data_IF_268958296887
#
_entry.id   IF_268958296887
#
_cell.length_a   1.000
_cell.length_b   1.000
_cell.length_c   1.000
_cell.angle_alpha   90.00
_cell.angle_beta   90.00
_cell.angle_gamma   90.00
#
_symmetry.space_group_name_H-M   'P 1'
#
loop_
_entity.id
_entity.type
_entity.pdbx_description
1 polymer ?
#
# COMPACT_ATOMS: atom_id res chain seq x y z
N UNK A 1 10.37 -17.07 9.95
CA UNK A 1 9.12 -17.02 8.83
C UNK A 1 7.78 -18.28 9.36
N UNK A 2 8.27 -19.57 9.28
CA UNK A 2 7.80 -20.61 9.36
C UNK A 2 7.12 -20.84 11.11
N UNK A 3 7.93 -20.78 11.71
CA UNK A 3 7.36 -20.20 13.39
C UNK A 3 6.64 -19.14 13.64
N UNK A 4 6.67 -18.01 12.98
CA UNK A 4 5.94 -17.07 12.69
C UNK A 4 4.30 -17.12 12.46
N UNK A 5 4.37 -17.89 10.92
CA UNK A 5 3.33 -18.04 10.09
C UNK A 5 1.89 -18.97 10.97
N UNK A 6 3.10 -20.03 12.21
CA UNK A 6 2.52 -21.17 12.56
C UNK A 6 2.22 -20.24 14.18
N UNK A 7 2.59 -19.26 14.46
CA UNK A 7 2.88 -19.43 16.15
C UNK A 7 2.70 -17.39 16.51
N UNK A 8 2.61 -17.01 15.52
CA UNK A 8 2.32 -15.65 15.40
C UNK A 8 3.29 -14.74 15.79
N UNK A 9 2.85 -14.02 16.34
CA UNK A 9 3.60 -12.63 17.43
C UNK A 9 2.78 -11.84 17.93
N UNK A 10 3.97 -11.27 19.22
CA UNK A 10 2.74 -10.59 20.06
C UNK A 10 3.01 -8.68 19.42
N UNK A 11 2.03 -8.09 19.84
CA UNK A 11 2.15 -6.68 19.38
C UNK A 11 3.71 -6.42 19.19
N UNK A 12 3.92 -6.27 20.72
CA UNK A 12 5.01 -5.62 20.51
C UNK A 12 6.40 -6.45 19.62
N UNK A 13 6.16 -7.50 19.49
CA UNK A 13 6.70 -7.94 18.43
C UNK A 13 7.17 -7.80 16.96
N UNK A 14 5.56 -7.49 16.44
CA UNK A 14 5.38 -7.29 14.86
C UNK A 14 5.74 -5.80 15.18
N UNK A 15 5.45 -4.60 16.03
CA UNK A 15 6.04 -3.57 16.04
C UNK A 15 7.66 -3.42 15.77
N UNK A 16 8.38 -4.45 16.58
CA UNK A 16 9.86 -4.17 16.63
C UNK A 16 10.11 -5.16 15.32
N UNK A 17 9.83 -5.95 14.50
CA UNK A 17 9.77 -6.33 13.29
C UNK A 17 9.09 -5.37 12.38
N UNK A 18 8.30 -4.61 12.41
CA UNK A 18 7.76 -3.70 11.82
C UNK A 18 9.25 -2.56 11.46
N UNK A 19 9.69 -2.12 12.14
CA UNK A 19 10.62 -1.31 12.75
C UNK A 19 12.41 -1.40 12.36
N UNK A 20 12.49 -2.92 12.40
CA UNK A 20 13.81 -3.23 11.36
C UNK A 20 13.71 -3.78 10.51
N UNK A 21 12.11 -3.98 9.73
CA UNK A 21 12.44 -3.76 8.42
C UNK A 21 12.20 -2.21 7.67
N UNK A 22 11.53 -1.22 8.15
CA UNK A 22 11.78 0.07 8.03
C UNK A 22 13.29 0.56 7.61
N UNK A 23 13.59 0.11 8.98
CA UNK A 23 15.65 0.35 8.85
C UNK A 23 16.15 -0.38 8.54
N UNK A 24 16.08 -1.04 7.60
CA UNK A 24 16.76 -1.95 6.91
C UNK A 24 17.11 -1.17 5.45
N UNK A 25 16.77 -0.17 4.91
CA UNK A 25 17.11 0.83 4.18
C UNK A 25 16.91 2.24 4.66
N UNK A 26 17.09 2.97 3.70
CA UNK A 26 16.72 4.80 3.80
C UNK A 26 15.12 5.09 3.63
N UNK A 27 14.43 5.67 4.89
CA UNK A 27 13.76 6.32 5.12
C UNK A 27 13.40 7.82 4.55
N UNK A 28 12.20 7.94 3.86
CA UNK A 28 12.27 9.43 3.68
C UNK A 28 11.81 10.56 4.45
N UNK A 29 12.40 11.44 4.21
CA UNK A 29 12.71 12.48 5.49
C UNK A 29 12.00 13.46 4.53
N UNK A 30 10.82 14.57 5.54
CA UNK A 30 10.32 15.60 4.38
C UNK A 30 10.65 17.26 5.52
N UNK A 31 10.47 17.96 4.74
CA UNK A 31 10.57 19.45 5.67
C UNK A 31 9.54 19.60 6.39
N UNK A 32 10.14 20.50 7.29
CA UNK A 32 8.86 20.66 8.50
C UNK A 32 7.20 21.48 8.05
N UNK A 33 7.86 21.91 6.79
CA UNK A 33 6.64 22.82 6.06
C UNK A 33 5.69 22.16 5.04
N UNK A 34 5.79 20.74 4.97
CA UNK A 34 5.40 20.06 4.21
C UNK A 34 4.91 18.59 5.10
N UNK A 35 5.34 18.51 6.20
CA UNK A 35 6.05 16.84 6.76
C UNK A 35 3.95 16.79 7.26
N UNK A 36 3.19 17.49 7.59
CA UNK A 36 2.21 17.75 8.28
C UNK A 36 0.72 17.14 7.20
N UNK A 37 1.28 17.53 5.51
CA UNK A 37 0.43 17.08 4.55
C UNK A 37 0.93 15.42 3.80
N UNK A 38 2.33 15.00 4.39
CA UNK A 38 2.87 13.72 3.73
C UNK A 38 1.62 12.46 4.23
N UNK A 39 0.81 12.30 3.65
CA UNK A 39 -0.46 11.15 3.60
C UNK A 39 -0.19 9.77 2.46
N UNK A 40 -0.69 8.83 2.97
CA UNK A 40 -0.79 8.13 2.28
C UNK A 40 -2.24 7.10 2.23
N UNK A 41 -2.42 5.87 0.99
CA UNK A 41 -3.08 4.54 1.18
C UNK A 41 -2.71 3.70 0.95
N UNK A 42 -3.10 2.87 1.60
CA UNK A 42 -2.42 1.25 1.29
C UNK A 42 -3.95 0.16 1.36
N UNK A 43 -3.87 -0.38 0.06
CA UNK A 43 -4.62 -1.60 -0.09
C UNK A 43 -4.30 -2.82 0.51
N UNK A 44 -5.08 -3.95 1.27
CA UNK A 44 -4.48 -5.06 1.15
C UNK A 44 -4.31 -6.31 -0.12
N UNK A 45 -5.20 -5.30 -1.03
CA UNK A 45 -5.10 -6.21 -2.44
C UNK A 45 -6.61 -6.54 -2.61
N UNK A 46 -6.88 -6.46 -4.05
CA UNK A 46 -8.05 -6.99 -4.50
C UNK A 46 -7.86 -7.04 -5.57
N UNK A 47 -9.04 -7.85 -6.66
CA UNK A 47 -9.72 -7.44 -7.86
C UNK A 47 -10.18 -6.61 -8.53
N UNK A 48 -9.82 -6.00 -9.78
CA UNK A 48 -9.98 -4.54 -10.24
C UNK A 48 -9.52 -3.39 -9.37
N UNK A 49 -8.89 -3.78 -7.82
CA UNK A 49 -8.57 -2.33 -7.17
C UNK A 49 -7.86 -1.22 -8.08
N UNK A 50 -8.36 -0.33 -8.92
CA UNK A 50 -7.24 0.74 -9.30
C UNK A 50 -7.64 2.23 -8.02
N UNK A 51 -8.37 2.38 -7.42
CA UNK A 51 -8.81 2.97 -6.05
C UNK A 51 -7.43 3.84 -6.08
N UNK A 52 -6.31 3.20 -5.79
CA UNK A 52 -4.53 4.08 -5.75
C UNK A 52 -4.48 5.33 -6.68
N UNK A 53 -4.79 4.73 -7.88
CA UNK A 53 -4.28 5.78 -8.97
C UNK A 53 -4.92 6.74 -9.19
N UNK A 54 -6.77 6.59 -8.87
CA UNK A 54 -7.37 8.17 -8.78
C UNK A 54 -7.27 8.52 -7.44
N UNK A 55 -7.17 7.92 -6.09
CA UNK A 55 -6.91 8.74 -5.15
C UNK A 55 -5.30 9.72 -4.72
N UNK A 56 -4.22 8.71 -5.10
CA UNK A 56 -2.87 9.74 -5.23
C UNK A 56 -3.42 11.09 -5.82
N UNK A 57 -3.56 11.06 -7.14
CA UNK A 57 -3.28 12.45 -7.84
C UNK A 57 -4.89 13.34 -6.82
N UNK A 58 -5.58 12.56 -7.02
CA UNK A 58 -6.90 13.65 -6.29
C UNK A 58 -6.80 13.94 -4.63
N UNK A 59 -5.62 13.38 -3.95
CA UNK A 59 -5.43 14.02 -2.43
C UNK A 59 -3.93 15.14 -3.03
N UNK A 60 -3.33 14.55 -4.34
CA UNK A 60 -2.33 15.76 -4.59
C UNK A 60 -2.79 16.71 -5.22
N UNK A 61 -4.14 16.99 -5.81
CA UNK A 61 -4.97 18.01 -5.86
C UNK A 61 -5.83 18.93 -4.74
N UNK A 62 -5.53 18.41 -3.88
CA UNK A 62 -6.04 18.77 -2.55
C UNK A 62 -4.89 19.67 -1.84
N UNK A 63 -4.07 19.54 -1.97
CA UNK A 63 -2.56 19.92 -1.50
C UNK A 63 -1.68 18.92 -0.38
N UNK A 64 -2.38 17.92 -0.96
CA UNK A 64 -1.60 16.77 -0.11
C UNK A 64 -0.31 16.40 -0.78
N UNK A 65 0.41 15.54 -0.03
CA UNK A 65 1.64 15.10 -0.66
C UNK A 65 2.13 13.40 -0.49
N UNK A 66 1.87 12.41 -1.73
CA UNK A 66 1.88 11.41 -2.00
C UNK A 66 3.10 10.60 -2.05
N UNK A 67 3.73 10.37 -1.14
CA UNK A 67 4.87 9.44 -1.73
C UNK A 67 4.62 7.56 -1.87
N UNK A 68 3.96 7.14 -2.46
CA UNK A 68 3.09 6.02 -2.49
C UNK A 68 4.35 5.17 -3.00
N UNK A 69 4.78 4.23 -1.92
CA UNK A 69 5.60 2.97 -2.41
C UNK A 69 4.32 1.81 -2.45
N UNK A 70 4.18 1.62 -3.60
CA UNK A 70 3.34 0.28 -4.18
C UNK A 70 3.72 -1.31 -4.72
N UNK A 71 3.07 -2.03 -4.25
CA UNK A 71 3.72 -3.44 -4.47
C UNK A 71 3.20 -3.91 -6.31
N UNK A 72 3.47 -4.93 -6.65
CA UNK A 72 3.24 -5.71 -8.00
C UNK A 72 2.27 -6.84 -7.16
N UNK A 73 1.37 -7.39 -8.22
CA UNK A 73 0.61 -8.37 -8.42
C UNK A 73 1.01 -9.57 -6.91
N UNK A 74 0.29 -9.97 -6.42
CA UNK A 74 0.50 -11.29 -5.55
C UNK A 74 -0.82 -12.43 -5.38
N UNK A 75 -0.55 -13.14 -5.84
CA UNK A 75 -1.57 -14.54 -5.97
C UNK A 75 -2.51 -13.95 -7.14
N UNK A 76 -3.95 -13.71 -7.54
CA UNK A 76 -4.90 -13.54 -7.84
C UNK A 76 -5.13 -12.04 -7.88
N UNK A 77 -4.56 -11.07 -7.07
CA UNK A 77 -4.66 -10.04 -7.39
C UNK A 77 -3.59 -8.93 -7.82
N UNK A 78 -4.10 -7.98 -8.78
CA UNK A 78 -3.64 -7.23 -9.54
C UNK A 78 -2.55 -6.21 -8.78
N UNK A 79 -1.44 -5.42 -9.64
CA UNK A 79 -0.49 -4.29 -8.95
C UNK A 79 -0.57 -3.36 -9.17
N UNK A 80 -0.93 -2.25 -8.55
CA UNK A 80 -0.52 -0.57 -8.61
C UNK A 80 0.32 -0.60 -9.95
N UNK A 81 1.30 -0.90 -9.52
CA UNK A 81 2.43 -0.90 -10.58
C UNK A 81 2.68 -1.41 -11.54
N UNK A 82 1.90 -2.40 -11.69
CA UNK A 82 1.86 -3.29 -12.90
C UNK A 82 1.32 -3.02 -14.06
N UNK A 83 -0.08 -1.94 -13.29
CA UNK A 83 -1.08 -1.22 -13.91
C UNK A 83 -0.34 0.04 -14.39
N UNK A 84 0.50 0.78 -13.33
CA UNK A 84 0.96 1.91 -14.10
C UNK A 84 1.63 2.20 -15.39
N UNK A 85 2.74 0.66 -15.36
CA UNK A 85 4.03 0.51 -15.90
C UNK A 85 3.30 0.02 -17.38
N UNK A 86 1.78 0.13 -17.52
CA UNK A 86 1.17 -0.51 -18.91
C UNK A 86 1.00 0.83 -19.70
N UNK A 87 1.23 2.05 -18.90
CA UNK A 87 1.38 3.82 -19.90
C UNK A 87 2.71 3.67 -20.62
N UNK A 88 3.14 3.62 -21.74
CA UNK A 88 3.62 3.68 -22.67
C UNK A 88 5.40 4.48 -22.19
N UNK A 89 6.10 4.13 -21.84
CA UNK A 89 7.66 4.59 -20.95
C UNK A 89 7.50 5.27 -19.76
N UNK A 90 6.36 4.86 -19.25
CA UNK A 90 5.73 4.98 -17.50
C UNK A 90 7.27 4.33 -16.90
N UNK A 91 8.34 5.11 -15.51
CA UNK A 91 8.62 4.45 -14.80
C UNK A 91 8.12 4.06 -13.35
N UNK A 92 8.40 3.17 -12.89
CA UNK A 92 8.01 2.93 -11.54
C UNK A 92 9.38 3.19 -10.46
N UNK A 93 10.65 3.13 -11.29
CA UNK A 93 11.83 2.75 -10.35
C UNK A 93 12.57 4.04 -10.32
N UNK A 94 12.38 4.76 -8.96
CA UNK A 94 13.19 6.10 -8.50
C UNK A 94 13.82 6.03 -7.45
N UNK A 95 14.65 6.44 -7.46
CA UNK A 95 16.00 7.07 -6.36
C UNK A 95 15.15 7.76 -5.47
N UNK A 96 15.67 7.89 -3.71
CA UNK A 96 14.66 8.61 -3.14
C UNK A 96 14.91 10.04 -3.13
N UNK A 97 15.82 10.58 -3.72
CA UNK A 97 16.38 11.94 -4.10
C UNK A 97 14.98 12.41 -5.72
N UNK A 98 15.09 11.47 -6.05
CA UNK A 98 13.95 11.69 -7.09
C UNK A 98 12.44 12.01 -6.86
N UNK A 99 12.36 11.01 -5.86
CA UNK A 99 10.66 10.91 -4.99
C UNK A 99 10.75 11.99 -4.38
N UNK A 100 11.43 12.54 -3.60
CA UNK A 100 11.21 13.72 -2.66
C UNK A 100 10.93 15.03 -4.26
N UNK A 101 12.16 14.93 -4.96
CA UNK A 101 11.77 15.72 -5.94
C UNK A 101 10.53 16.20 -6.72
N UNK A 102 9.98 15.05 -6.74
CA UNK A 102 8.74 15.32 -7.41
C UNK A 102 7.64 15.25 -6.74
N UNK A 103 7.49 14.93 -5.52
CA UNK A 103 6.06 14.75 -4.39
C UNK A 103 6.26 17.04 -4.05
N UNK A 104 7.50 16.96 -4.00
CA UNK A 104 7.67 18.14 -3.58
C UNK A 104 7.19 19.06 -4.85
N UNK A 105 7.10 18.51 -5.95
CA UNK A 105 6.73 20.08 -7.68
C UNK A 105 5.70 19.34 -7.80
N UNK A 106 5.00 18.07 -7.94
CA UNK A 106 3.77 17.57 -8.58
C UNK A 106 3.00 17.04 -7.37
N UNK A 107 3.48 16.70 -5.82
CA UNK A 107 2.66 16.27 -5.27
C UNK A 107 1.80 14.77 -4.87
N UNK A 108 2.78 13.89 -5.91
CA UNK A 108 2.55 12.55 -5.87
C UNK A 108 3.89 11.43 -6.74
N UNK A 109 4.17 10.88 -6.15
CA UNK A 109 4.73 9.69 -6.75
C UNK A 109 4.08 7.85 -6.48
N UNK A 110 4.12 7.19 -6.93
CA UNK A 110 4.03 5.57 -7.34
C UNK A 110 4.96 5.44 -7.73
N UNK A 111 5.44 4.76 -6.84
CA UNK A 111 7.00 3.26 -7.34
C UNK A 111 7.32 2.31 -6.41
N UNK A 112 7.88 1.85 -6.61
CA UNK A 112 7.78 0.46 -5.99
C UNK A 112 9.18 0.42 -5.07
N UNK A 113 9.69 -0.68 -4.57
CA UNK A 113 10.81 -1.30 -3.54
C UNK A 113 11.83 -1.09 -4.25
N UNK A 114 12.99 -0.60 -3.50
CA UNK A 114 14.40 -0.49 -4.41
C UNK A 114 15.34 -1.23 -3.26
N UNK A 115 16.69 -1.01 -3.65
CA UNK A 115 17.45 -2.07 -2.65
C UNK A 115 17.70 -0.61 -1.70
N UNK A 116 17.42 0.70 -1.88
CA UNK A 116 17.38 1.61 -0.64
C UNK A 116 16.29 1.58 0.19
N UNK A 117 15.10 1.09 -0.13
CA UNK A 117 13.59 1.67 0.23
C UNK A 117 13.18 0.02 0.78
N UNK A 118 13.39 -0.21 2.10
CA UNK A 118 12.83 -1.50 2.53
C UNK A 118 13.47 -2.36 2.57
N UNK A 119 14.73 -3.21 2.02
CA UNK A 119 14.96 -3.78 1.60
C UNK A 119 14.72 -5.39 1.85
N UNK A 120 14.25 -5.46 3.57
CA UNK A 120 14.13 -6.65 4.32
C UNK A 120 12.84 -7.11 3.88
N UNK A 121 12.44 -6.16 3.63
CA UNK A 121 10.46 -6.61 3.00
C UNK A 121 10.72 -6.75 1.64
N UNK A 122 11.40 -6.48 1.00
CA UNK A 122 11.86 -7.27 -0.44
C UNK A 122 11.95 -8.42 -0.51
N UNK A 123 12.73 -9.10 0.45
CA UNK A 123 13.53 -10.13 0.55
C UNK A 123 12.62 -10.87 0.98
N UNK A 124 11.96 -10.55 2.70
CA UNK A 124 10.89 -11.41 2.85
C UNK A 124 9.68 -11.70 2.56
N UNK A 125 9.11 -10.78 1.54
CA UNK A 125 7.99 -10.78 0.80
C UNK A 125 8.11 -11.79 -0.38
N UNK A 126 8.97 -11.83 -0.94
CA UNK A 126 9.63 -12.94 -1.99
C UNK A 126 9.75 -14.15 -1.63
N UNK A 127 10.30 -14.12 -0.39
CA UNK A 127 10.33 -15.48 0.46
C UNK A 127 8.88 -16.55 0.62
N UNK A 128 8.07 -15.21 0.81
CA UNK A 128 7.05 -15.74 1.92
C UNK A 128 5.99 -16.54 0.76
N UNK A 129 5.88 -15.55 -0.52
CA UNK A 129 5.05 -16.35 -1.60
C UNK A 129 5.82 -17.88 -1.67
N UNK A 130 6.91 -18.04 -2.41
CA UNK A 130 7.58 -19.37 -2.19
C UNK A 130 7.42 -19.91 -1.14
N UNK A 131 7.02 -19.83 -0.14
CA UNK A 131 7.42 -20.53 0.89
C UNK A 131 5.55 -20.78 1.87
N UNK A 132 4.48 -20.10 0.88
CA UNK A 132 3.20 -20.45 1.65
C UNK A 132 2.94 -19.78 2.80
N UNK A 133 3.80 -19.16 3.12
CA UNK A 133 3.78 -18.01 4.51
C UNK A 133 3.47 -16.44 4.51
N UNK A 134 2.97 -16.30 3.53
CA UNK A 134 1.83 -14.90 3.02
C UNK A 134 0.67 -14.45 4.02
N UNK A 135 0.10 -15.78 4.24
CA UNK A 135 -1.66 -15.85 5.03
C UNK A 135 -1.01 -15.51 6.35
N UNK A 136 -0.41 -14.82 6.90
CA UNK A 136 0.15 -14.32 8.63
C UNK A 136 0.22 -12.96 8.59
N UNK A 137 -1.04 -12.63 9.52
CA UNK A 137 -1.47 -11.34 10.02
C UNK A 137 -0.26 -10.55 10.01
N UNK A 138 1.07 -11.36 11.49
CA UNK A 138 1.88 -10.11 11.81
C UNK A 138 2.84 -10.24 10.41
N UNK A 139 3.35 -11.10 9.52
CA UNK A 139 3.82 -10.60 8.60
C UNK A 139 3.44 -9.94 7.25
N UNK A 140 2.01 -9.83 7.42
CA UNK A 140 1.61 -9.26 6.73
C UNK A 140 1.18 -7.58 7.07
N UNK A 141 1.08 -7.15 8.13
CA UNK A 141 1.51 -6.18 9.13
C UNK A 141 2.44 -5.44 8.93
N UNK A 142 3.37 -6.35 9.00
CA UNK A 142 5.19 -5.81 9.26
C UNK A 142 5.68 -5.53 7.66
N UNK A 143 4.98 -5.94 6.94
CA UNK A 143 5.55 -5.91 5.10
C UNK A 143 5.01 -4.67 5.13
N UNK A 144 3.53 -4.41 5.39
CA UNK A 144 2.48 -3.20 4.79
C UNK A 144 3.29 -2.14 5.53
N UNK A 145 2.87 -2.06 6.85
CA UNK A 145 3.53 -0.77 7.59
C UNK A 145 4.76 -0.74 7.63
N UNK A 146 5.87 -1.39 7.10
CA UNK A 146 7.22 -1.16 7.01
C UNK A 146 7.44 0.26 5.61
N UNK A 147 6.51 -0.55 4.99
CA UNK A 147 7.07 0.37 3.43
C UNK A 147 6.70 1.78 4.25
N UNK A 148 4.92 1.53 4.13
CA UNK A 148 4.21 2.92 4.75
C UNK A 148 5.02 3.99 5.45
N UNK A 149 5.98 3.28 7.09
CA UNK A 149 6.56 4.06 7.67
C UNK A 149 7.87 4.34 6.90
N UNK A 150 8.31 3.93 6.18
CA UNK A 150 9.65 4.34 5.14
C UNK A 150 9.14 5.21 4.28
N UNK A 151 8.04 6.16 4.11
CA UNK A 151 7.37 7.03 3.63
C UNK A 151 7.69 8.42 4.28
N UNK A 152 7.65 8.34 5.43
CA UNK A 152 7.84 9.62 6.59
C UNK A 152 6.83 9.81 6.50
N UNK A 153 5.34 9.55 6.82
CA UNK A 153 3.89 9.87 6.32
C UNK A 153 3.66 10.50 7.99
N UNK A 154 2.65 11.64 7.64
CA UNK A 154 2.30 12.02 8.97
C UNK A 154 0.67 11.52 9.12
N UNK A 155 -0.08 10.77 8.42
CA UNK A 155 -1.14 9.77 8.30
C UNK A 155 -1.62 9.06 7.38
N UNK A 156 -2.24 7.51 7.68
CA UNK A 156 -2.25 6.59 6.96
C UNK A 156 -3.85 6.07 6.70
N UNK A 157 -4.39 5.98 5.75
CA UNK A 157 -5.56 5.13 5.39
C UNK A 157 -5.54 3.92 5.24
N UNK A 158 -5.81 2.55 5.77
CA UNK A 158 -5.79 1.26 5.13
C UNK A 158 -7.09 0.98 5.03
N UNK A 159 -7.16 -0.11 3.41
CA UNK A 159 -8.63 -0.32 2.64
C UNK A 159 -8.12 -2.03 3.05
N UNK A 160 -8.63 -2.22 4.19
CA UNK A 160 -8.56 -3.80 4.30
C UNK A 160 -9.58 -4.46 3.80
N UNK A 161 -9.83 -5.13 2.51
CA UNK A 161 -10.95 -6.05 1.92
C UNK A 161 -11.03 -7.11 2.82
N UNK A 162 -12.34 -7.69 2.48
CA UNK A 162 -12.97 -8.82 2.89
C UNK A 162 -14.07 -9.42 1.73
N UNK A 163 -14.14 -10.88 2.06
CA UNK A 163 -14.89 -11.64 0.77
C UNK A 163 -14.06 -12.28 0.17
N UNK A 164 -14.60 -13.12 -0.94
CA UNK A 164 -14.47 -14.11 -2.00
C UNK A 164 -13.57 -14.03 -2.42
N UNK A 165 -13.48 -12.58 -3.17
CA UNK A 165 -11.96 -12.44 -4.21
C UNK A 165 -10.84 -11.57 -3.30
N UNK A 166 -11.10 -11.14 -1.67
CA UNK A 166 -10.16 -10.87 -1.10
C UNK A 166 -8.73 -11.50 -0.38
N UNK A 167 -8.28 -11.29 -0.03
CA UNK A 167 -6.75 -12.25 1.12
C UNK A 167 -7.81 -12.80 2.13
N UNK A 168 -8.36 -11.83 2.70
CA UNK A 168 -8.97 -12.14 4.24
C UNK A 168 -10.76 -12.85 3.33
N UNK A 169 -11.29 -14.39 3.70
CA UNK A 169 -12.49 -14.20 3.24
C UNK A 169 -13.37 -13.78 4.41
N UNK A 170 -13.19 -14.17 5.83
CA UNK A 170 -13.75 -13.55 6.30
C UNK A 170 -14.02 -12.24 7.09
N UNK A 171 -14.81 -11.33 7.51
CA UNK A 171 -14.64 -10.06 7.61
C UNK A 171 -14.19 -9.84 9.42
N UNK A 172 -14.08 -11.08 10.33
CA UNK A 172 -13.68 -10.85 11.51
C UNK A 172 -12.07 -10.89 11.42
N UNK A 173 -11.35 -11.99 10.43
CA UNK A 173 -10.24 -12.30 10.06
C UNK A 173 -9.22 -10.60 9.59
N UNK A 174 -10.30 -10.21 8.63
CA UNK A 174 -9.87 -8.30 8.35
C UNK A 174 -9.98 -7.44 9.08
N UNK A 175 -11.02 -7.91 9.99
CA UNK A 175 -10.99 -6.88 11.46
C UNK A 175 -9.85 -7.34 12.01
N UNK A 176 -9.32 -8.25 12.14
CA UNK A 176 -8.08 -8.70 13.00
C UNK A 176 -6.85 -8.08 12.31
N UNK A 177 -6.53 -8.20 11.33
CA UNK A 177 -5.73 -7.28 10.51
C UNK A 177 -5.80 -5.92 10.45
N UNK A 178 -6.54 -5.13 9.87
CA UNK A 178 -6.65 -4.12 9.92
C UNK A 178 -6.55 -3.48 11.57
N UNK A 179 -7.26 -3.87 12.81
CA UNK A 179 -6.57 -3.58 14.34
C UNK A 179 -5.30 -3.66 14.50
N UNK A 180 -4.34 -4.94 13.55
CA UNK A 180 -2.71 -5.17 14.03
C UNK A 180 -2.18 -3.92 13.22
N UNK A 181 -2.77 -3.65 12.16
CA UNK A 181 -1.73 -2.18 11.06
C UNK A 181 -2.24 -1.31 11.85
N UNK A 182 -3.14 -1.01 12.39
CA UNK A 182 -3.95 0.42 12.87
C UNK A 182 -2.56 0.75 13.82
N UNK A 183 -2.62 -0.87 15.01
CA UNK A 183 -1.80 -0.35 16.46
C UNK A 183 -0.30 -0.33 15.89
N UNK A 184 -0.22 -1.03 14.82
CA UNK A 184 1.93 -0.99 15.14
C UNK A 184 2.08 0.15 14.26
N UNK A 185 0.81 1.15 12.99
CA UNK A 185 1.30 2.09 12.40
C UNK A 185 1.29 3.33 13.45
N UNK A 186 0.11 3.31 14.32
CA UNK A 186 0.61 3.78 15.46
C UNK A 186 1.53 4.48 16.72
N UNK A 187 2.04 3.08 16.88
CA UNK A 187 2.73 2.55 17.91
C UNK A 187 4.35 3.11 17.47
N UNK A 188 4.15 3.69 15.75
CA UNK A 188 5.16 4.24 15.13
C UNK A 188 4.94 5.55 15.04
N UNK A 189 3.35 6.24 15.43
CA UNK A 189 3.60 7.36 15.26
C UNK A 189 2.98 8.28 13.78
N UNK A 190 2.56 7.04 13.16
CA UNK A 190 1.75 7.36 11.99
C UNK A 190 0.12 7.33 12.39
N UNK A 191 -0.37 8.73 12.35
CA UNK A 191 -2.08 8.91 12.62
C UNK A 191 -2.91 7.99 11.50
N UNK A 192 -3.22 6.55 11.82
CA UNK A 192 -3.29 5.50 11.24
C UNK A 192 -5.17 5.19 11.47
N UNK A 193 -5.96 4.88 9.98
CA UNK A 193 -7.60 4.68 10.11
C UNK A 193 -7.51 3.65 9.00
N UNK A 194 -8.23 2.63 9.74
CA UNK A 194 -8.55 1.77 8.42
C UNK A 194 -10.33 1.29 8.32
N UNK A 195 -10.36 1.08 6.83
CA UNK A 195 -11.33 1.28 6.43
C UNK A 195 -11.66 -0.23 5.59
N UNK A 196 -12.74 -1.22 5.90
CA UNK A 196 -13.56 -2.82 5.91
C UNK A 196 -14.08 -2.60 4.45
N UNK A 197 -13.51 -3.01 3.06
CA UNK A 197 -14.57 -2.94 2.28
C UNK A 197 -14.86 -4.60 1.70
N UNK A 198 -15.53 -4.46 1.19
CA UNK A 198 -16.28 -6.16 0.75
C UNK A 198 -15.36 -6.37 -0.68
N UNK A 199 -14.99 -7.12 -1.22
CA UNK A 199 -14.13 -7.77 -2.45
C UNK A 199 -15.00 -8.98 -3.05
N UNK A 200 -16.23 -9.04 -3.01
CA UNK A 200 -17.08 -10.12 -2.84
C UNK A 200 -17.32 -10.06 -4.28
N UNK A 201 -17.11 -9.18 -5.38
CA UNK A 201 -16.98 -8.96 -6.73
C UNK A 201 -15.90 -7.66 -6.92
N UNK A 202 -15.14 -7.79 -8.39
CA UNK A 202 -14.49 -6.73 -9.11
C UNK A 202 -14.97 -5.14 -8.52
N UNK A 203 -13.88 -4.46 -7.75
CA UNK A 203 -14.05 -3.03 -8.05
C UNK A 203 -14.38 -2.28 -9.39
N UNK A 204 -15.31 -1.50 -9.62
CA UNK A 204 -15.46 -1.04 -11.16
C UNK A 204 -15.87 -2.48 -12.12
N UNK A 205 -15.73 -1.76 -13.78
CA UNK A 205 -16.22 -2.59 -14.34
C UNK A 205 -14.39 -3.53 -15.36
N UNK A 206 -13.47 -2.49 -15.24
CA UNK A 206 -12.20 -3.21 -15.21
C UNK A 206 -11.61 -4.34 -14.69
N UNK A 207 -11.08 -5.28 -15.10
CA UNK A 207 -10.28 -6.24 -14.51
C UNK A 207 -8.72 -6.39 -15.27
N UNK A 208 -7.33 -6.00 -15.26
CA UNK A 208 -6.48 -5.78 -15.87
C UNK A 208 -5.40 -4.86 -15.49
N UNK A 209 -4.76 -4.48 -16.43
CA UNK A 209 -3.54 -3.23 -16.32
C UNK A 209 -3.92 -2.42 -17.04
N UNK A 210 -3.83 -2.38 -18.34
CA UNK A 210 -4.24 -0.82 -18.85
C UNK A 210 -5.95 -0.55 -18.97
N UNK A 211 -6.70 -1.23 -18.92
CA UNK A 211 -8.04 -1.24 -18.77
C UNK A 211 -8.27 -1.03 -17.14
N UNK A 212 -8.08 -0.74 -16.29
CA UNK A 212 -7.75 -0.50 -14.86
C UNK A 212 -7.29 1.05 -15.17
N UNK A 213 -6.05 1.12 -16.05
CA UNK A 213 -5.52 2.72 -16.29
C UNK A 213 -6.64 3.56 -16.76
N UNK A 214 -7.11 2.86 -17.82
CA UNK A 214 -8.44 3.86 -18.79
C UNK A 214 -9.33 3.97 -17.81
N UNK A 215 -10.17 3.02 -16.99
CA UNK A 215 -11.50 3.46 -15.99
C UNK A 215 -10.91 4.00 -15.15
N UNK A 216 -9.39 4.44 -14.28
CA UNK A 216 -9.09 5.14 -13.39
C UNK A 216 -9.21 6.61 -14.15
N UNK A 217 -8.50 6.80 -15.39
CA UNK A 217 -8.65 7.97 -15.83
C UNK A 217 -9.91 8.66 -16.33
N UNK A 218 -11.32 8.04 -16.09
CA UNK A 218 -12.55 8.00 -16.97
C UNK A 218 -13.23 8.48 -15.86
N UNK A 219 -12.77 7.72 -14.44
CA UNK A 219 -13.27 8.30 -13.32
C UNK A 219 -12.78 9.97 -12.94
N UNK A 220 -11.25 10.27 -13.00
CA UNK A 220 -10.98 11.24 -12.67
C UNK A 220 -11.40 12.51 -13.47
N UNK A 221 -12.17 11.79 -14.84
CA UNK A 221 -13.15 12.69 -15.71
C UNK A 221 -14.34 13.28 -15.08
N UNK A 222 -15.05 12.26 -13.58
CA UNK A 222 -16.18 12.12 -13.36
C UNK A 222 -17.20 11.82 -13.92
N UNK A 223 -16.28 10.41 -14.82
CA UNK A 223 -17.34 9.42 -15.87
C UNK A 223 -17.15 7.83 -15.20
N UNK A 224 -16.95 7.77 -14.05
CA UNK A 224 -16.28 6.26 -12.96
C UNK A 224 -17.84 5.53 -13.09
N UNK A 225 -17.10 4.18 -12.86
CA UNK A 225 -18.09 3.30 -12.05
C UNK A 225 -18.57 4.11 -10.38
N UNK A 226 -19.99 4.17 -10.07
CA UNK A 226 -20.67 4.45 -8.73
C UNK A 226 -19.42 3.99 -7.41
N UNK A 227 -19.20 2.92 -7.56
CA UNK A 227 -18.59 1.83 -6.59
C UNK A 227 -17.05 2.39 -6.52
N UNK A 228 -16.40 2.89 -7.72
CA UNK A 228 -15.13 3.09 -7.34
C UNK A 228 -15.02 4.96 -7.15
N UNK A 229 -15.71 5.61 -7.47
CA UNK A 229 -16.17 7.11 -6.35
C UNK A 229 -16.42 7.02 -5.43
N UNK A 230 -17.10 5.88 -5.10
CA UNK A 230 -17.58 5.55 -3.36
C UNK A 230 -16.35 6.24 -2.61
#
# INVERSE_FOLDING_TARGET
MRGVFEGGLSEADTIALTEAMRDSGEVLEWGSEIANLVVDKHSTGGVGDKASIVLAPALAACGLKVPMISGRGLGHTGGTLDKLESIPGLSVERTADEIRQQVERIGVAMVGQTDALVPADRRMYALRDVTGTVASVPLITSSIVSKKAAEGLSALVLDVKFGRAAFMVERADATSLARSMVDAANGMGIATKAVLTTMDQPLGCAVGNSLEILESVETLCGNGPEDLEE
#
